data_IF_350290045656
#
_entry.id   IF_350290045656
#
_cell.length_a   1.000
_cell.length_b   1.000
_cell.length_c   1.000
_cell.angle_alpha   90.00
_cell.angle_beta   90.00
_cell.angle_gamma   90.00
#
_symmetry.space_group_name_H-M   'P 1'
#
loop_
_entity.id
_entity.type
_entity.pdbx_description
1 polymer ?
#
# COMPACT_ATOMS: atom_id res chain seq x y z
N UNK A 1 29.16 -34.31 -41.95
CA UNK A 1 28.77 -33.06 -40.52
C UNK A 1 27.66 -32.29 -40.14
N UNK A 2 26.78 -32.43 -41.34
CA UNK A 2 25.99 -31.24 -41.84
C UNK A 2 24.58 -31.71 -40.50
N UNK A 3 24.49 -32.52 -40.25
CA UNK A 3 23.38 -33.37 -39.65
C UNK A 3 23.22 -33.38 -38.41
N UNK A 4 24.38 -33.07 -37.42
CA UNK A 4 24.45 -33.33 -35.75
C UNK A 4 24.46 -31.47 -35.64
N UNK A 5 24.81 -30.85 -36.23
CA UNK A 5 24.33 -28.85 -35.68
C UNK A 5 23.30 -28.84 -36.16
N UNK A 6 22.31 -29.75 -36.60
CA UNK A 6 20.88 -28.95 -37.11
C UNK A 6 19.86 -29.67 -35.92
N UNK A 7 20.43 -30.72 -35.06
CA UNK A 7 19.76 -31.11 -33.89
C UNK A 7 20.16 -30.24 -32.57
N UNK A 8 21.52 -29.93 -32.65
CA UNK A 8 22.29 -29.26 -31.40
C UNK A 8 21.16 -27.80 -31.31
N UNK A 9 21.36 -26.78 -32.32
CA UNK A 9 20.50 -26.03 -32.56
C UNK A 9 18.93 -25.90 -32.28
N UNK A 10 18.23 -26.85 -33.00
CA UNK A 10 17.06 -27.20 -32.63
C UNK A 10 16.46 -27.08 -30.96
N UNK A 11 17.60 -28.11 -30.24
CA UNK A 11 17.41 -28.29 -28.86
C UNK A 11 17.50 -26.98 -28.36
N UNK A 12 18.84 -25.78 -28.64
CA UNK A 12 18.90 -24.97 -28.40
C UNK A 12 17.63 -23.70 -28.39
N UNK A 13 16.89 -23.49 -29.73
CA UNK A 13 16.06 -22.79 -29.54
C UNK A 13 14.64 -23.69 -28.48
N UNK A 14 14.23 -24.82 -28.18
CA UNK A 14 13.56 -25.34 -27.85
C UNK A 14 13.84 -24.32 -26.23
N UNK A 15 14.56 -24.60 -25.64
CA UNK A 15 15.01 -24.60 -23.75
C UNK A 15 14.60 -23.03 -24.29
N UNK A 16 15.32 -22.26 -25.23
CA UNK A 16 14.97 -20.58 -25.44
C UNK A 16 13.67 -20.53 -25.37
N UNK A 17 12.53 -21.21 -26.04
CA UNK A 17 11.29 -20.66 -25.79
C UNK A 17 10.56 -20.58 -24.79
N UNK A 18 11.23 -22.04 -23.83
CA UNK A 18 10.52 -22.82 -22.43
C UNK A 18 10.77 -21.37 -21.52
N UNK A 19 11.83 -21.20 -21.74
CA UNK A 19 12.45 -20.12 -20.73
C UNK A 19 11.72 -18.74 -20.38
N UNK A 20 11.94 -18.54 -21.73
CA UNK A 20 10.99 -17.18 -21.83
C UNK A 20 9.58 -17.17 -21.76
N UNK A 21 8.82 -18.41 -22.12
CA UNK A 21 7.46 -18.99 -21.57
C UNK A 21 7.38 -18.41 -20.08
N UNK A 22 8.45 -19.49 -19.10
CA UNK A 22 8.29 -19.36 -18.09
C UNK A 22 8.54 -17.96 -17.22
N UNK A 23 9.20 -17.17 -17.77
CA UNK A 23 10.00 -15.61 -17.58
C UNK A 23 8.42 -14.94 -17.84
N UNK A 24 8.07 -14.69 -19.22
CA UNK A 24 6.88 -13.84 -19.29
C UNK A 24 5.59 -14.69 -18.67
N UNK A 25 5.48 -15.64 -18.09
CA UNK A 25 4.37 -15.90 -17.09
C UNK A 25 4.44 -15.90 -16.14
N UNK A 26 5.69 -15.47 -14.96
CA UNK A 26 5.47 -14.91 -13.89
C UNK A 26 5.94 -13.78 -13.72
N UNK A 27 5.91 -12.92 -14.94
CA UNK A 27 5.95 -11.73 -14.68
C UNK A 27 4.60 -11.40 -14.36
N UNK A 28 3.59 -11.81 -15.48
CA UNK A 28 2.66 -11.72 -15.56
C UNK A 28 1.48 -11.32 -14.35
N UNK A 29 1.83 -12.96 -13.61
CA UNK A 29 1.18 -12.91 -12.48
C UNK A 29 1.51 -12.01 -10.93
N UNK A 30 2.78 -12.00 -11.18
CA UNK A 30 3.15 -10.97 -10.39
C UNK A 30 2.88 -9.38 -10.33
N UNK A 31 2.42 -8.54 -11.68
CA UNK A 31 2.14 -7.54 -11.82
C UNK A 31 0.55 -7.42 -11.69
N UNK A 32 -0.08 -8.59 -11.87
CA UNK A 32 -1.64 -8.58 -11.67
C UNK A 32 -2.31 -8.77 -9.83
N UNK A 33 -1.26 -9.34 -9.54
CA UNK A 33 -1.38 -9.37 -7.96
C UNK A 33 -1.10 -8.26 -7.28
N UNK A 34 -0.04 -7.43 -7.52
CA UNK A 34 0.16 -5.95 -6.71
C UNK A 34 -0.90 -5.08 -7.16
N UNK A 35 -1.38 -5.21 -8.53
CA UNK A 35 -2.42 -4.45 -9.01
C UNK A 35 -3.64 -4.67 -7.98
N UNK A 36 -4.05 -5.68 -7.70
CA UNK A 36 -5.54 -6.11 -7.18
C UNK A 36 -5.51 -5.65 -5.44
N UNK A 37 -3.46 -5.87 -4.76
CA UNK A 37 -4.04 -5.25 -3.59
C UNK A 37 -3.73 -3.84 -3.69
N UNK A 38 -3.13 -2.79 -4.51
CA UNK A 38 -3.28 -1.74 -5.15
C UNK A 38 -4.83 -1.19 -4.77
N UNK A 39 -5.51 -2.11 -5.63
CA UNK A 39 -7.29 -1.88 -5.62
C UNK A 39 -7.31 -1.31 -4.19
N UNK A 40 -7.08 -2.59 -3.82
CA UNK A 40 -7.65 -2.49 -1.50
C UNK A 40 -6.80 -1.84 -1.11
N UNK A 41 -5.58 -0.86 -1.49
CA UNK A 41 -5.26 0.35 -0.57
C UNK A 41 -6.22 1.51 -1.42
N UNK A 42 -6.48 1.85 -2.47
CA UNK A 42 -7.54 2.79 -3.01
C UNK A 42 -8.79 2.33 -1.78
N UNK A 43 -9.64 1.35 -2.08
CA UNK A 43 -10.86 1.77 -1.70
C UNK A 43 -10.48 1.23 -0.29
N UNK A 44 -10.00 1.05 0.75
CA UNK A 44 -9.92 0.11 2.76
C UNK A 44 -8.95 1.61 3.12
N UNK A 45 -7.17 0.70 2.65
CA UNK A 45 -6.34 1.83 3.08
C UNK A 45 -6.38 2.86 3.12
N UNK A 46 -6.41 3.84 1.92
CA UNK A 46 -6.54 5.68 2.07
C UNK A 46 -7.72 6.54 2.64
N UNK A 47 -9.01 5.82 2.61
CA UNK A 47 -10.17 6.43 3.38
C UNK A 47 -9.94 6.05 5.05
N UNK A 48 -9.44 4.99 5.39
CA UNK A 48 -9.16 4.92 6.82
C UNK A 48 -7.64 5.95 7.48
N UNK A 49 -6.77 6.02 6.47
CA UNK A 49 -6.12 7.42 6.73
C UNK A 49 -6.21 8.88 6.68
N UNK A 50 -7.30 8.76 5.58
CA UNK A 50 -7.92 10.43 5.62
C UNK A 50 -8.90 10.38 6.44
N UNK A 51 -9.77 9.58 6.64
CA UNK A 51 -10.29 9.77 7.98
C UNK A 51 -9.61 9.97 9.20
N UNK A 52 -8.60 9.22 9.30
CA UNK A 52 -8.06 9.24 10.95
C UNK A 52 -7.49 11.24 10.97
N UNK A 53 -6.59 11.13 10.00
CA UNK A 53 -5.79 12.45 9.96
C UNK A 53 -6.74 13.40 9.96
N UNK A 54 -7.90 13.23 9.36
CA UNK A 54 -8.89 14.39 9.53
C UNK A 54 -9.42 14.43 10.62
N UNK A 55 -9.94 13.49 11.26
CA UNK A 55 -10.53 13.49 12.47
C UNK A 55 -9.60 14.21 13.62
N UNK A 56 -8.22 13.88 13.38
CA UNK A 56 -7.61 13.61 14.76
C UNK A 56 -6.95 15.29 14.58
N UNK A 57 -6.19 15.52 13.36
CA UNK A 57 -5.66 17.01 13.21
C UNK A 57 -6.03 17.96 12.67
N UNK A 58 -7.42 17.81 11.78
CA UNK A 58 -8.25 18.97 11.15
C UNK A 58 -7.87 18.96 9.71
N UNK A 59 -7.19 17.99 8.89
CA UNK A 59 -6.00 18.19 7.46
C UNK A 59 -6.86 18.71 6.39
N UNK A 60 -8.24 18.55 6.63
CA UNK A 60 -9.23 18.74 5.43
C UNK A 60 -10.21 19.31 5.61
N UNK A 61 -10.34 20.48 4.88
CA UNK A 61 -11.88 21.30 5.38
C UNK A 61 -13.27 21.23 4.67
N UNK A 62 -12.73 20.08 3.60
CA UNK A 62 -13.97 20.27 2.74
C UNK A 62 -13.74 18.22 2.28
N UNK A 63 -15.36 18.08 4.00
CA UNK A 63 -15.72 16.80 3.35
C UNK A 63 -16.21 16.27 4.54
N UNK A 64 -17.41 15.55 4.22
CA UNK A 64 -18.37 15.18 5.93
C UNK A 64 -17.68 13.70 6.03
N UNK A 65 -16.70 13.80 6.72
CA UNK A 65 -16.53 13.05 7.59
C UNK A 65 -16.87 12.59 9.00
N UNK A 66 -17.47 11.48 9.32
CA UNK A 66 -17.87 11.25 10.44
C UNK A 66 -16.82 10.83 11.73
N UNK A 67 -16.95 12.27 12.36
CA UNK A 67 -15.38 11.55 13.49
C UNK A 67 -15.79 10.70 14.42
N UNK A 68 -17.29 10.49 14.85
CA UNK A 68 -17.26 9.76 15.74
C UNK A 68 -16.69 8.66 15.83
N UNK A 69 -16.08 8.26 17.27
CA UNK A 69 -15.34 6.66 17.44
C UNK A 69 -15.59 5.62 16.54
N UNK A 70 -16.98 5.03 16.95
CA UNK A 70 -17.49 4.42 16.64
C UNK A 70 -17.38 4.04 14.97
N UNK A 71 -17.51 5.11 14.34
CA UNK A 71 -17.71 5.13 13.22
C UNK A 71 -15.91 4.89 12.29
N UNK A 72 -15.10 5.16 12.59
CA UNK A 72 -13.86 5.20 12.42
C UNK A 72 -13.50 3.75 13.03
N UNK A 73 -13.54 3.55 13.97
CA UNK A 73 -12.87 2.24 14.50
C UNK A 73 -13.67 1.28 13.50
N UNK A 74 -15.23 0.81 12.85
CA UNK A 74 -15.54 0.58 12.10
C UNK A 74 -15.17 0.49 11.04
N UNK A 75 -14.36 1.89 9.85
CA UNK A 75 -13.64 1.79 9.05
C UNK A 75 -12.33 1.00 9.41
N UNK A 76 -11.60 1.39 10.17
CA UNK A 76 -10.64 0.28 10.71
C UNK A 76 -10.64 -1.07 10.44
N UNK A 77 -11.14 -1.48 11.12
CA UNK A 77 -11.67 -2.66 11.28
C UNK A 77 -11.99 -3.57 9.53
N UNK A 78 -12.71 -2.74 8.89
CA UNK A 78 -13.35 -3.30 7.78
C UNK A 78 -12.20 -3.19 6.75
N UNK A 79 -11.25 -2.26 6.87
CA UNK A 79 -10.31 -2.46 6.01
C UNK A 79 -9.12 -2.94 6.45
N UNK A 80 -8.33 -3.54 7.91
CA UNK A 80 -8.18 -4.40 8.24
C UNK A 80 -8.51 -5.75 7.69
N UNK A 81 -9.95 -6.32 7.77
CA UNK A 81 -10.31 -7.05 6.90
C UNK A 81 -10.26 -7.59 5.64
N UNK A 82 -10.54 -6.26 4.85
CA UNK A 82 -10.56 -6.28 3.48
C UNK A 82 -8.70 -6.99 3.51
N UNK A 83 -7.97 -5.89 3.27
CA UNK A 83 -6.62 -6.14 3.32
C UNK A 83 -5.69 -7.90 4.20
N UNK A 84 -6.68 -8.11 4.98
CA UNK A 84 -6.16 -10.04 5.21
C UNK A 84 -6.30 -10.61 5.14
N UNK A 85 -7.80 -10.72 4.13
CA UNK A 85 -8.22 -11.41 3.26
C UNK A 85 -7.75 -12.17 2.02
N UNK A 86 -6.39 -11.35 1.72
CA UNK A 86 -5.67 -10.98 0.48
C UNK A 86 -4.99 -12.36 0.86
N UNK A 87 -4.95 -13.27 -0.34
CA UNK A 87 -4.03 -14.30 -0.25
C UNK A 87 -2.39 -13.83 -0.78
N UNK A 88 -1.18 -13.39 -0.42
CA UNK A 88 -0.47 -13.08 -0.82
C UNK A 88 0.57 -14.07 -1.24
N UNK A 89 0.80 -14.37 -2.58
CA UNK A 89 1.68 -15.37 -3.20
C UNK A 89 3.13 -15.22 -3.40
N UNK A 90 3.29 -13.86 -3.82
CA UNK A 90 4.66 -13.30 -3.81
C UNK A 90 5.27 -12.94 -2.37
N UNK A 91 6.81 -12.29 -2.56
CA UNK A 91 7.06 -11.69 -1.48
C UNK A 91 7.06 -10.38 -1.53
N UNK A 92 7.00 -9.76 -2.58
CA UNK A 92 6.84 -8.10 -2.63
C UNK A 92 5.11 -7.36 -2.67
N UNK A 93 4.07 -8.90 -2.88
CA UNK A 93 2.92 -8.61 -2.59
C UNK A 93 2.74 -8.45 -0.98
N UNK A 94 3.38 -9.66 -0.67
CA UNK A 94 3.46 -9.98 0.86
C UNK A 94 3.90 -8.62 1.82
N UNK A 95 4.79 -8.21 1.24
CA UNK A 95 5.73 -7.14 1.59
C UNK A 95 4.40 -5.76 1.57
N UNK A 96 3.75 -5.68 0.81
CA UNK A 96 3.25 -4.83 0.55
C UNK A 96 1.71 -5.10 1.34
N UNK A 97 1.02 -5.84 1.75
CA UNK A 97 0.76 -6.07 2.63
C UNK A 97 0.47 -5.92 4.00
N UNK A 98 2.45 -6.17 4.10
CA UNK A 98 2.40 -5.81 5.41
C UNK A 98 2.96 -4.46 5.64
N UNK A 99 3.30 -3.16 4.64
CA UNK A 99 2.85 -1.95 4.53
C UNK A 99 1.72 -1.00 5.06
N UNK A 100 0.63 -1.95 4.34
CA UNK A 100 -0.78 -1.66 4.41
C UNK A 100 -1.48 -1.69 5.90
N UNK A 101 -1.43 -2.96 6.52
CA UNK A 101 -1.63 -3.55 7.89
C UNK A 101 -0.47 -2.45 8.21
N UNK A 102 0.31 -2.32 8.64
CA UNK A 102 1.08 -1.33 9.18
C UNK A 102 0.46 0.23 9.39
N UNK A 103 0.18 0.35 8.10
CA UNK A 103 -0.58 1.81 8.08
C UNK A 103 -1.67 1.97 8.97
N UNK A 104 -2.40 1.05 8.68
CA UNK A 104 -3.65 0.72 9.59
C UNK A 104 -3.87 0.46 11.23
N UNK A 105 -2.79 -0.26 11.31
CA UNK A 105 -1.95 -0.30 12.81
C UNK A 105 -1.48 1.81 12.93
N UNK A 106 -1.23 2.15 12.18
CA UNK A 106 -0.78 3.67 13.10
C UNK A 106 -1.43 4.38 13.36
N UNK A 107 -3.04 4.14 12.28
CA UNK A 107 -4.32 5.11 12.32
C UNK A 107 -4.97 4.63 13.61
N UNK A 108 -5.15 3.78 13.95
CA UNK A 108 -5.59 2.73 15.37
C UNK A 108 -4.84 3.98 16.37
N UNK A 109 -3.93 3.84 16.56
CA UNK A 109 -2.66 4.56 17.13
C UNK A 109 -3.12 6.39 17.73
N UNK A 110 -3.19 6.96 16.30
CA UNK A 110 -3.46 7.76 16.24
C UNK A 110 -5.00 8.23 17.12
N UNK A 111 -5.88 7.55 16.58
CA UNK A 111 -7.20 7.70 17.58
C UNK A 111 -7.15 7.22 18.88
N UNK A 112 -6.30 6.66 19.22
CA UNK A 112 -6.23 6.03 20.71
C UNK A 112 -5.47 7.45 21.24
N UNK A 113 -4.84 8.14 20.71
CA UNK A 113 -3.86 9.25 21.36
C UNK A 113 -5.01 10.41 21.36
N UNK A 114 -5.92 10.46 20.26
CA UNK A 114 -7.10 11.82 20.12
C UNK A 114 -8.02 11.39 21.18
N UNK A 115 -8.35 10.13 21.69
CA UNK A 115 -9.26 10.09 22.66
C UNK A 115 -8.71 10.54 23.96
N UNK A 116 -7.34 10.65 24.16
CA UNK A 116 -6.45 11.03 25.91
C UNK A 116 -6.67 12.36 25.62
N UNK A 117 -6.89 13.26 23.67
CA UNK A 117 -6.63 14.58 24.05
C UNK A 117 -7.97 15.11 24.79
N UNK A 118 -7.49 15.51 26.27
CA UNK A 118 -8.30 16.69 26.87
C UNK A 118 -7.55 18.19 27.43
N UNK A 119 -7.99 19.09 26.23
CA UNK A 119 -7.31 20.86 26.48
C UNK A 119 -7.86 21.04 27.94
N UNK A 120 -8.47 20.95 29.41
CA UNK A 120 -7.98 20.95 30.49
C UNK A 120 -7.17 20.01 31.30
N UNK A 121 -6.57 19.30 30.54
CA UNK A 121 -5.15 18.52 31.58
C UNK A 121 -3.95 18.61 31.33
N UNK A 122 -3.00 17.83 32.18
CA UNK A 122 -1.72 18.86 32.06
C UNK A 122 -0.99 17.68 31.43
N UNK A 123 -1.59 16.56 30.93
CA UNK A 123 -1.00 15.53 29.55
C UNK A 123 -1.43 15.68 28.42
N UNK A 124 -2.02 17.13 27.92
CA UNK A 124 -3.00 17.43 26.82
C UNK A 124 -1.73 17.32 26.07
N UNK A 125 -0.34 18.28 26.22
CA UNK A 125 0.90 18.06 24.95
C UNK A 125 2.14 16.47 24.84
N UNK A 126 1.46 15.88 25.87
CA UNK A 126 2.18 15.09 25.89
C UNK A 126 1.44 13.81 24.62
N UNK A 127 0.38 13.66 24.81
CA UNK A 127 -0.46 12.85 24.13
C UNK A 127 -0.96 13.98 22.63
N UNK A 128 -0.84 15.13 22.63
CA UNK A 128 -0.88 15.83 21.18
C UNK A 128 0.17 15.39 20.49
N UNK A 129 2.09 15.47 20.55
CA UNK A 129 2.69 15.25 20.67
C UNK A 129 3.16 13.57 20.32
N UNK A 130 2.27 12.42 21.28
CA UNK A 130 2.82 11.25 20.80
C UNK A 130 1.74 11.09 19.49
N UNK A 131 0.55 11.35 19.22
CA UNK A 131 -0.24 11.41 18.33
C UNK A 131 0.27 12.03 16.79
N UNK A 132 1.11 13.27 16.87
CA UNK A 132 1.93 13.59 16.02
C UNK A 132 2.66 12.57 15.36
N UNK A 133 3.85 12.11 16.33
CA UNK A 133 4.46 11.38 15.98
C UNK A 133 4.01 10.30 15.05
N UNK A 134 3.26 9.58 15.94
CA UNK A 134 2.80 8.70 15.13
C UNK A 134 2.16 9.07 13.42
N UNK A 135 1.44 9.99 13.42
CA UNK A 135 1.07 10.79 12.18
C UNK A 135 2.38 10.62 11.24
N UNK A 136 3.21 10.86 11.59
CA UNK A 136 4.57 11.31 10.42
C UNK A 136 5.24 10.25 10.21
N UNK A 137 5.60 8.75 11.11
CA UNK A 137 5.59 7.63 10.96
C UNK A 137 4.57 6.68 9.68
N UNK A 138 3.16 7.39 10.14
CA UNK A 138 2.30 6.94 9.19
C UNK A 138 2.29 7.22 7.56
N UNK A 139 2.90 8.64 7.41
CA UNK A 139 3.28 9.11 6.29
C UNK A 139 4.60 8.29 5.58
N UNK A 140 5.42 8.58 6.49
CA UNK A 140 6.90 7.69 6.14
C UNK A 140 6.75 6.17 5.64
N UNK A 141 5.12 5.80 5.77
CA UNK A 141 5.48 4.21 5.65
C UNK A 141 4.45 4.57 4.17
N UNK A 142 3.95 5.76 3.97
CA UNK A 142 2.70 5.53 2.65
C UNK A 142 4.14 5.83 1.45
N UNK A 143 5.48 6.30 1.74
CA UNK A 143 6.47 6.65 0.91
C UNK A 143 7.01 5.62 0.84
N UNK A 144 7.10 4.78 1.61
CA UNK A 144 7.50 2.95 1.39
C UNK A 144 6.69 2.02 0.72
N UNK A 145 5.22 2.47 0.66
CA UNK A 145 4.67 2.01 -0.02
C UNK A 145 4.80 2.33 -1.80
N UNK A 146 4.35 3.69 -1.92
CA UNK A 146 4.86 3.96 -3.29
C UNK A 146 6.30 3.97 -3.75
N UNK A 147 7.15 3.59 -3.08
CA UNK A 147 8.57 3.33 -3.54
C UNK A 147 8.23 1.68 -4.15
N UNK A 148 7.86 0.73 -3.02
CA UNK A 148 7.55 -0.41 -3.62
C UNK A 148 6.95 -0.59 -4.99
N UNK A 149 5.48 0.47 -5.32
CA UNK A 149 5.31 0.59 -6.24
C UNK A 149 5.42 0.91 -7.59
N UNK A 150 6.76 1.68 -7.14
CA UNK A 150 7.09 2.00 -8.03
C UNK A 150 7.77 1.23 -9.20
N UNK A 151 8.31 0.05 -8.77
CA UNK A 151 8.69 -1.28 -9.70
C UNK A 151 7.83 -2.13 -10.39
N UNK A 152 6.63 -1.86 -10.58
CA UNK A 152 5.42 -2.28 -10.96
C UNK A 152 4.75 -1.02 -11.93
N UNK A 153 4.56 0.00 -11.49
CA UNK A 153 3.81 1.17 -11.99
C UNK A 153 4.89 2.29 -12.63
N UNK A 154 5.15 2.33 -13.90
CA UNK A 154 5.20 3.56 -14.53
C UNK A 154 4.58 4.81 -13.99
N UNK A 155 4.84 5.32 -12.72
CA UNK A 155 4.12 6.03 -12.31
C UNK A 155 4.14 7.74 -13.24
N UNK A 156 4.05 7.63 -14.75
CA UNK A 156 4.71 8.81 -15.62
C UNK A 156 3.93 9.86 -14.77
N UNK A 157 4.75 10.48 -14.21
CA UNK A 157 4.13 12.48 -13.48
C UNK A 157 3.61 13.00 -14.56
N UNK A 158 2.34 13.88 -14.89
CA UNK A 158 1.82 14.44 -15.81
C UNK A 158 2.97 15.63 -16.22
N UNK A 159 3.28 15.81 -15.73
CA UNK A 159 4.55 16.89 -15.85
C UNK A 159 5.19 16.52 -17.47
N UNK A 160 5.18 15.19 -18.33
CA UNK A 160 6.28 15.32 -18.65
C UNK A 160 5.12 15.52 -19.92
N UNK A 161 3.95 15.21 -20.33
CA UNK A 161 3.39 15.64 -21.28
C UNK A 161 2.99 16.85 -21.87
N UNK A 162 3.66 17.83 -21.00
CA UNK A 162 4.05 19.44 -21.64
C UNK A 162 4.84 19.43 -22.67
N UNK A 163 5.70 19.01 -22.80
CA UNK A 163 7.01 19.16 -23.69
C UNK A 163 6.81 18.78 -24.84
N UNK A 164 5.06 18.25 -25.81
CA UNK A 164 5.81 17.80 -27.48
C UNK A 164 5.14 18.98 -27.99
#
# INVERSE_FOLDING_TARGET
MKRKAFIVIGSFCFIGIVALGIFLWGGYDRHTEVVSLYEEMDDHYQPVKQTVLHCAFGYFKENNYDCSYTAIEKLINEGEEAINRFDATFSDTEQFQVLLLRGIGYAQEVMQNSLLLDPGSDDFVHHFNAGYEVKERMLENEDEIYELLEKYFTFKSDEDEEAL
#
